data_IF_836581466720
#
_entry.id   IF_836581466720
#
_cell.length_a   1.000
_cell.length_b   1.000
_cell.length_c   1.000
_cell.angle_alpha   90.00
_cell.angle_beta   90.00
_cell.angle_gamma   90.00
#
_symmetry.space_group_name_H-M   'P 1'
#
loop_
_entity.id
_entity.type
_entity.pdbx_description
1 polymer ?
#
# COMPACT_ATOMS: atom_id res chain seq x y z
N UNK A 1 -6.26 24.20 -2.33
CA UNK A 1 -5.63 22.48 -2.83
C UNK A 1 -5.78 22.25 -4.31
N UNK A 2 -5.12 21.39 -4.72
CA UNK A 2 -5.34 20.52 -5.74
C UNK A 2 -5.23 19.31 -6.15
N UNK A 3 -6.27 18.74 -7.30
CA UNK A 3 -6.75 17.49 -7.30
C UNK A 3 -5.03 16.50 -7.75
N UNK A 4 -4.80 15.66 -6.82
CA UNK A 4 -4.31 14.72 -6.63
C UNK A 4 -4.55 13.02 -7.03
N UNK A 5 -3.95 12.64 -7.42
CA UNK A 5 -4.28 11.10 -7.99
C UNK A 5 -3.66 9.99 -7.18
N UNK A 6 -4.09 8.65 -6.40
CA UNK A 6 -3.92 8.00 -5.53
C UNK A 6 -4.11 7.04 -5.98
N UNK A 7 -3.63 5.56 -6.59
CA UNK A 7 -2.32 5.84 -6.66
C UNK A 7 -1.76 7.32 -8.41
N UNK A 8 -0.53 7.39 -8.38
CA UNK A 8 -0.04 8.16 -9.89
C UNK A 8 -1.68 7.46 -11.47
N UNK A 9 -1.90 8.60 -11.74
CA UNK A 9 -2.98 8.22 -12.77
C UNK A 9 -2.33 7.29 -13.95
N UNK A 10 -1.19 7.29 -14.31
CA UNK A 10 -0.25 6.87 -15.15
C UNK A 10 -0.04 5.13 -14.71
N UNK A 11 -0.17 4.81 -13.38
CA UNK A 11 0.33 3.26 -12.86
C UNK A 11 -0.96 2.72 -12.56
N UNK A 12 -1.77 2.77 -13.99
CA UNK A 12 -2.89 2.04 -14.41
C UNK A 12 -4.66 2.34 -13.37
N UNK A 13 -4.20 4.24 -12.76
CA UNK A 13 -5.19 4.50 -12.03
C UNK A 13 -5.96 5.39 -13.02
N UNK A 14 -6.79 4.71 -14.28
CA UNK A 14 -7.52 5.67 -14.85
C UNK A 14 -9.18 4.97 -14.85
N UNK A 15 -9.40 4.51 -14.44
CA UNK A 15 -10.88 3.86 -14.52
C UNK A 15 -12.60 3.84 -13.30
N UNK A 16 -13.36 4.03 -14.22
CA UNK A 16 -14.30 4.27 -12.90
C UNK A 16 -14.75 3.33 -11.91
N UNK A 17 -14.80 4.05 -10.62
CA UNK A 17 -14.84 3.58 -8.68
C UNK A 17 -15.82 4.00 -8.54
N UNK A 18 -16.71 3.16 -7.96
CA UNK A 18 -17.99 3.33 -6.44
C UNK A 18 -16.87 3.41 -5.48
N UNK A 19 -17.58 4.34 -4.73
CA UNK A 19 -16.95 4.21 -3.34
C UNK A 19 -18.02 3.60 -2.74
N UNK A 20 -17.82 2.82 -1.40
CA UNK A 20 -18.34 2.30 -0.62
C UNK A 20 -17.84 2.91 1.19
N UNK A 21 -18.82 2.38 2.02
CA UNK A 21 -18.12 2.19 2.85
C UNK A 21 -17.87 0.43 3.90
N UNK A 22 -16.70 0.46 4.23
CA UNK A 22 -15.66 -0.49 5.05
C UNK A 22 -16.88 -0.86 6.03
N UNK A 23 -17.46 -0.41 6.53
CA UNK A 23 -17.75 -0.68 8.02
C UNK A 23 -19.59 -1.51 6.99
N UNK A 24 -19.93 -0.91 6.52
CA UNK A 24 -21.09 -1.74 5.68
C UNK A 24 -21.14 -3.16 4.73
N UNK A 25 -19.73 -3.25 4.39
CA UNK A 25 -18.97 -4.00 3.40
C UNK A 25 -19.30 -5.24 4.64
N UNK A 26 -18.02 -4.73 6.18
CA UNK A 26 -18.18 -5.64 6.92
C UNK A 26 -19.42 -6.46 7.55
N UNK A 27 -20.22 -5.77 7.72
CA UNK A 27 -21.85 -5.63 8.15
C UNK A 27 -22.57 -6.30 7.38
N UNK A 28 -21.90 -7.02 6.20
CA UNK A 28 -22.81 -7.53 4.95
C UNK A 28 -23.87 -7.13 4.49
N UNK A 29 -23.53 -5.85 4.60
CA UNK A 29 -24.88 -4.74 4.22
C UNK A 29 -25.06 -3.74 3.00
N UNK A 30 -25.25 -4.73 2.18
CA UNK A 30 -24.80 -3.93 0.38
C UNK A 30 -25.75 -2.41 0.50
N UNK A 31 -24.93 -1.40 0.52
CA UNK A 31 -25.82 -0.19 0.49
C UNK A 31 -25.51 -0.17 -1.08
N UNK A 32 -25.85 0.69 -1.67
CA UNK A 32 -25.76 1.26 -2.77
C UNK A 32 -24.62 2.64 -2.89
N UNK A 33 -23.43 2.49 -3.92
CA UNK A 33 -22.53 3.35 -4.12
C UNK A 33 -22.90 4.51 -3.63
N UNK A 34 -22.07 5.48 -2.54
CA UNK A 34 -22.07 6.62 -2.14
C UNK A 34 -22.00 7.44 -3.31
N UNK A 35 -20.77 7.25 -3.99
CA UNK A 35 -21.22 7.78 -5.34
C UNK A 35 -20.38 7.05 -6.54
N UNK A 36 -20.45 7.78 -7.62
CA UNK A 36 -19.78 7.17 -9.11
C UNK A 36 -18.36 8.15 -9.07
N UNK A 37 -17.72 7.71 -9.61
CA UNK A 37 -16.03 8.32 -9.48
C UNK A 37 -15.90 8.27 -11.26
N UNK A 38 -15.12 8.68 -11.81
CA UNK A 38 -14.61 8.21 -13.34
C UNK A 38 -12.86 9.55 -13.08
N UNK A 39 -12.61 7.97 -14.00
CA UNK A 39 -11.02 8.71 -14.21
C UNK A 39 -10.22 8.43 -13.33
N UNK A 40 -9.69 7.35 -12.59
CA UNK A 40 -9.33 6.87 -11.15
C UNK A 40 -9.77 7.89 -9.78
N UNK A 41 -8.80 7.36 -8.42
CA UNK A 41 -8.73 7.32 -7.28
C UNK A 41 -8.19 9.12 -7.27
N UNK A 42 -8.65 9.99 -6.26
CA UNK A 42 -8.29 10.91 -6.62
C UNK A 42 -8.53 12.01 -5.53
N UNK A 43 -8.12 12.93 -5.06
CA UNK A 43 -9.22 13.88 -4.02
C UNK A 43 -8.11 15.55 -4.18
N UNK A 44 -8.69 16.39 -3.15
CA UNK A 44 -8.17 17.79 -3.22
C UNK A 44 -7.69 17.51 -1.89
N UNK A 45 -6.27 17.14 -1.79
CA UNK A 45 -5.60 16.99 -0.54
C UNK A 45 -4.22 17.86 -0.51
N UNK A 46 -3.27 18.11 -1.93
CA UNK A 46 -2.32 18.75 -1.93
C UNK A 46 -2.13 20.27 -2.22
N UNK A 47 -1.68 20.64 -1.72
CA UNK A 47 -0.82 22.04 -2.83
C UNK A 47 -0.71 21.97 -4.00
N UNK A 48 -0.76 23.11 -4.72
CA UNK A 48 -0.31 22.79 -6.46
C UNK A 48 1.59 22.66 -6.23
N UNK A 49 2.26 23.01 -5.28
CA UNK A 49 3.87 22.89 -5.18
C UNK A 49 3.94 21.59 -5.00
N UNK A 50 3.34 20.81 -4.04
CA UNK A 50 3.71 19.71 -3.35
C UNK A 50 3.05 18.63 -4.37
N UNK A 51 1.69 18.63 -5.25
CA UNK A 51 1.33 17.99 -5.85
C UNK A 51 2.50 17.87 -7.44
N UNK A 52 2.78 18.86 -7.74
CA UNK A 52 3.63 18.94 -8.78
C UNK A 52 4.95 18.72 -8.30
N UNK A 53 5.77 18.83 -7.46
CA UNK A 53 6.83 18.35 -6.67
C UNK A 53 6.85 16.75 -6.99
N UNK A 54 6.02 16.14 -6.35
CA UNK A 54 5.75 14.63 -5.85
C UNK A 54 5.48 14.00 -7.51
N UNK A 55 4.67 14.89 -8.36
CA UNK A 55 4.33 14.28 -9.71
C UNK A 55 5.85 14.23 -10.65
N UNK A 56 6.63 15.17 -10.67
CA UNK A 56 7.97 15.27 -10.96
C UNK A 56 8.74 14.39 -10.21
N UNK A 57 9.06 14.45 -9.08
CA UNK A 57 10.20 13.76 -8.39
C UNK A 57 10.37 12.06 -8.48
N UNK A 58 8.74 11.87 -8.15
CA UNK A 58 8.90 10.04 -7.71
C UNK A 58 7.78 9.28 -8.76
N UNK A 59 7.20 9.82 -9.16
CA UNK A 59 5.42 9.19 -10.07
C UNK A 59 6.24 8.74 -11.00
N UNK A 60 7.59 9.11 -11.97
CA UNK A 60 8.25 8.54 -13.10
C UNK A 60 8.47 7.02 -12.70
N UNK A 61 8.78 7.09 -11.45
CA UNK A 61 9.51 5.57 -10.83
C UNK A 61 8.54 4.57 -10.50
N UNK A 62 7.24 5.05 -9.65
CA UNK A 62 6.04 4.55 -9.19
C UNK A 62 5.54 3.53 -10.80
N UNK A 63 5.33 4.98 -11.59
CA UNK A 63 4.69 4.38 -12.84
C UNK A 63 5.46 3.15 -13.70
N UNK A 64 7.15 3.41 -13.25
CA UNK A 64 7.81 2.12 -14.06
C UNK A 64 8.18 1.09 -13.29
N UNK A 65 7.67 0.81 -12.02
CA UNK A 65 7.92 -0.13 -11.36
C UNK A 65 6.02 -0.76 -11.64
N UNK A 66 5.49 -0.27 -11.93
CA UNK A 66 3.60 -0.67 -11.82
C UNK A 66 3.76 -1.82 -13.26
N UNK A 67 4.61 -1.06 -14.16
CA UNK A 67 4.48 -2.15 -15.77
C UNK A 67 5.35 -2.93 -15.54
N UNK A 68 6.79 -2.80 -14.76
CA UNK A 68 7.60 -3.67 -14.76
C UNK A 68 6.77 -5.37 -13.37
N UNK A 69 5.53 -5.02 -13.14
CA UNK A 69 5.71 -6.30 -12.14
C UNK A 69 4.41 -6.69 -12.96
N UNK A 70 3.70 -5.86 -13.63
CA UNK A 70 2.66 -6.78 -14.74
C UNK A 70 2.69 -8.20 -15.01
N UNK A 71 3.61 -8.12 -15.58
CA UNK A 71 4.38 -9.96 -15.96
C UNK A 71 3.49 -10.97 -15.14
N UNK A 72 4.48 -10.17 -13.50
CA UNK A 72 3.99 -11.36 -12.52
C UNK A 72 2.75 -11.54 -12.04
N UNK A 73 1.93 -10.03 -12.32
CA UNK A 73 0.46 -10.42 -11.89
C UNK A 73 -0.11 -10.93 -13.27
N UNK A 74 0.03 -11.76 -14.32
CA UNK A 74 -0.33 -12.20 -15.42
C UNK A 74 -0.13 -13.50 -15.19
N UNK A 75 1.28 -14.28 -14.62
CA UNK A 75 1.40 -15.15 -14.94
C UNK A 75 1.93 -15.88 -14.13
N UNK A 76 2.23 -15.59 -12.53
CA UNK A 76 2.32 -16.08 -11.70
C UNK A 76 1.11 -16.39 -11.07
N UNK A 77 0.82 -17.72 -9.84
CA UNK A 77 -0.22 -17.86 -9.26
C UNK A 77 0.25 -17.11 -7.60
N UNK A 78 -1.24 -16.78 -6.84
CA UNK A 78 -1.48 -16.62 -5.76
C UNK A 78 -0.59 -17.03 -5.06
N UNK A 79 0.10 -16.39 -4.04
CA UNK A 79 0.89 -16.41 -2.89
C UNK A 79 2.17 -15.89 -2.47
N UNK A 80 2.93 -15.98 -1.75
CA UNK A 80 4.43 -15.62 -1.81
C UNK A 80 5.28 -15.46 -2.74
N UNK A 81 5.45 -14.54 -3.42
CA UNK A 81 6.67 -14.45 -4.85
C UNK A 81 7.82 -13.79 -4.56
N UNK A 82 9.33 -13.86 -5.11
CA UNK A 82 10.15 -13.84 -5.87
C UNK A 82 10.13 -12.09 -7.22
N UNK A 83 10.18 -10.99 -6.12
CA UNK A 83 10.10 -10.20 -7.62
C UNK A 83 11.48 -9.92 -7.48
N UNK A 84 11.85 -9.43 -8.99
CA UNK A 84 13.06 -9.04 -9.69
C UNK A 84 12.99 -7.80 -10.33
N UNK A 85 13.12 -6.70 -10.26
CA UNK A 85 13.35 -5.73 -10.88
C UNK A 85 14.95 -4.55 -11.15
N UNK A 86 15.04 -4.77 -12.38
CA UNK A 86 16.38 -3.99 -13.32
C UNK A 86 16.39 -2.83 -12.89
N UNK A 87 17.38 -2.19 -12.70
CA UNK A 87 17.99 -0.84 -13.25
C UNK A 87 16.68 0.07 -12.46
N UNK A 88 16.13 0.15 -11.30
CA UNK A 88 14.99 0.68 -10.92
C UNK A 88 15.47 1.99 -9.59
N UNK A 89 15.12 3.00 -9.43
CA UNK A 89 15.46 3.99 -8.18
C UNK A 89 14.65 3.76 -7.06
N UNK A 90 15.06 3.05 -5.87
CA UNK A 90 14.50 2.78 -4.45
C UNK A 90 13.71 3.39 -3.96
N UNK A 91 14.20 4.56 -3.98
CA UNK A 91 14.25 6.01 -2.87
C UNK A 91 13.15 6.51 -3.56
N UNK A 92 12.79 6.65 -4.78
CA UNK A 92 11.89 7.81 -5.37
C UNK A 92 10.80 6.48 -5.17
N UNK A 93 10.48 5.07 -5.59
CA UNK A 93 9.44 4.48 -5.59
C UNK A 93 8.73 4.37 -4.02
N UNK A 94 9.87 4.19 -3.25
CA UNK A 94 9.11 4.32 -1.21
C UNK A 94 8.31 5.68 -1.50
N UNK A 95 9.19 7.18 -1.91
CA UNK A 95 8.41 8.20 -1.82
C UNK A 95 7.39 8.28 -2.54
N UNK A 96 7.45 7.87 -3.43
CA UNK A 96 5.78 8.15 -4.16
C UNK A 96 4.83 7.42 -3.65
N UNK A 97 5.07 6.13 -3.08
CA UNK A 97 4.15 5.08 -2.30
C UNK A 97 3.54 6.17 -1.08
N UNK A 98 4.38 6.37 -0.28
CA UNK A 98 4.29 7.23 1.01
C UNK A 98 3.76 8.39 0.88
N UNK A 99 3.70 9.13 -0.52
CA UNK A 99 3.18 10.56 -0.95
C UNK A 99 1.71 10.16 -1.32
N UNK A 100 1.66 9.29 -2.13
CA UNK A 100 0.07 8.34 -2.18
C UNK A 100 -0.56 8.39 -0.86
N UNK A 101 0.25 7.54 -0.14
CA UNK A 101 -0.43 6.79 1.22
C UNK A 101 -0.75 8.53 2.15
N UNK A 102 0.30 9.35 2.41
CA UNK A 102 0.12 10.43 3.28
C UNK A 102 -1.47 11.12 2.52
N UNK A 103 -1.48 11.44 0.95
CA UNK A 103 -2.41 11.73 0.41
C UNK A 103 -4.05 11.53 1.07
N UNK A 104 -3.93 9.70 1.06
CA UNK A 104 -5.17 9.16 1.22
C UNK A 104 -5.63 9.64 2.80
N UNK A 105 -4.63 9.88 4.03
CA UNK A 105 -5.18 10.04 5.08
C UNK A 105 -5.87 11.12 5.75
N UNK A 106 -6.68 11.40 6.81
CA UNK A 106 -7.18 12.08 7.28
C UNK A 106 -6.44 13.39 7.69
N UNK A 107 -7.08 14.41 7.38
CA UNK A 107 -6.49 15.87 7.70
C UNK A 107 -5.80 15.62 9.18
N UNK A 108 -4.46 16.56 9.40
CA UNK A 108 -4.20 16.44 10.98
C UNK A 108 -3.19 14.95 11.00
N UNK A 109 -2.98 13.98 10.12
CA UNK A 109 -2.14 12.70 10.09
C UNK A 109 -0.64 13.44 10.21
N UNK A 110 -0.46 14.12 8.68
CA UNK A 110 0.80 14.84 8.82
C UNK A 110 1.30 15.63 9.69
N UNK A 111 0.15 16.22 10.02
CA UNK A 111 1.03 17.24 11.34
C UNK A 111 1.35 16.21 12.55
N UNK A 112 0.68 15.47 12.89
CA UNK A 112 1.71 14.47 14.21
C UNK A 112 2.15 13.43 13.64
N UNK A 113 2.59 13.64 12.23
CA UNK A 113 4.10 12.23 11.92
C UNK A 113 4.93 13.68 10.67
N UNK A 114 5.44 14.14 11.39
CA UNK A 114 5.87 15.53 10.67
C UNK A 114 7.39 15.06 10.16
N UNK A 115 7.93 14.07 11.08
CA UNK A 115 9.40 13.23 10.64
C UNK A 115 9.08 12.41 9.02
N UNK A 116 7.69 11.49 9.21
CA UNK A 116 7.36 11.44 7.82
C UNK A 116 7.58 12.09 6.67
N UNK A 117 6.29 13.47 7.06
CA UNK A 117 6.26 14.35 5.84
C UNK A 117 7.44 14.97 5.68
N UNK A 118 8.51 15.42 6.67
CA UNK A 118 9.70 15.85 6.14
C UNK A 118 11.15 14.82 4.96
N UNK A 119 10.12 13.16 5.66
CA UNK A 119 11.24 12.12 4.77
C UNK A 119 10.44 12.28 3.35
N UNK A 120 9.35 12.47 2.92
CA UNK A 120 8.64 12.70 1.57
C UNK A 120 8.76 13.60 1.07
N UNK A 121 8.84 15.07 1.78
CA UNK A 121 9.12 16.52 1.07
C UNK A 121 10.38 17.22 0.57
N UNK A 122 11.61 16.14 1.46
CA UNK A 122 12.93 16.53 1.20
C UNK A 122 13.39 14.97 0.11
N UNK A 123 13.54 15.37 -1.36
CA UNK A 123 14.25 14.50 -1.92
C UNK A 123 15.36 13.83 -1.97
N UNK A 124 15.96 14.22 -0.90
CA UNK A 124 17.97 13.94 -0.67
C UNK A 124 17.57 13.11 0.70
N UNK A 125 16.79 13.13 1.53
CA UNK A 125 16.62 12.31 2.37
C UNK A 125 16.59 11.06 2.65
N UNK A 126 17.49 10.60 3.29
CA UNK A 126 17.42 8.86 3.02
C UNK A 126 17.01 8.49 4.16
N UNK A 127 16.84 7.04 4.46
CA UNK A 127 16.70 6.56 6.08
C UNK A 127 15.34 6.55 6.44
N UNK A 128 14.18 5.82 5.80
CA UNK A 128 12.99 5.80 6.67
C UNK A 128 13.21 6.34 8.21
N UNK A 129 12.34 6.94 9.29
CA UNK A 129 12.40 6.85 10.23
C UNK A 129 11.86 5.80 11.04
N UNK A 130 12.28 4.72 11.79
CA UNK A 130 12.76 4.04 12.65
C UNK A 130 11.30 3.76 12.86
N UNK A 131 10.44 4.50 12.99
CA UNK A 131 8.96 4.24 14.01
C UNK A 131 7.92 3.82 13.20
N UNK A 132 8.27 3.59 11.88
CA UNK A 132 7.33 3.65 10.41
C UNK A 132 8.43 1.90 9.64
N UNK A 133 6.81 1.72 9.25
CA UNK A 133 7.34 0.21 8.23
C UNK A 133 6.61 0.20 6.97
N UNK A 134 7.27 0.00 6.25
CA UNK A 134 6.07 -0.18 4.85
C UNK A 134 6.40 -1.16 3.77
N UNK A 135 5.11 -2.15 4.11
CA UNK A 135 5.01 -3.19 3.43
C UNK A 135 4.20 -2.90 1.59
N UNK A 136 4.88 -3.83 0.93
CA UNK A 136 4.35 -4.24 -0.31
C UNK A 136 3.73 -5.41 -0.85
N UNK A 137 2.39 -5.24 -1.41
CA UNK A 137 1.96 -6.37 -1.62
C UNK A 137 1.39 -6.13 -3.15
N UNK A 138 1.38 -7.20 -4.27
CA UNK A 138 1.02 -7.03 -5.55
C UNK A 138 -0.49 -7.63 -6.22
N UNK A 139 -0.82 -6.73 -5.86
CA UNK A 139 -2.29 -6.92 -6.24
C UNK A 139 -2.98 -6.86 -7.29
N UNK A 140 -3.75 -7.81 -7.19
CA UNK A 140 -4.10 -8.48 -9.19
C UNK A 140 -5.57 -8.08 -9.66
N UNK A 141 -6.11 -8.27 -8.38
CA UNK A 141 -7.78 -7.83 -8.76
C UNK A 141 -8.26 -7.30 -7.59
N UNK A 142 -9.54 -7.10 -7.39
CA UNK A 142 -10.64 -6.77 -6.42
C UNK A 142 -10.98 -5.43 -6.15
N UNK A 143 -11.78 -5.08 -5.08
CA UNK A 143 -11.80 -3.66 -4.66
C UNK A 143 -10.35 -3.01 -4.31
N UNK A 144 -10.53 -1.50 -4.76
CA UNK A 144 -9.31 -0.47 -3.98
C UNK A 144 -10.05 -0.30 -2.73
N UNK A 145 -9.16 -0.22 -1.90
CA UNK A 145 -8.94 0.27 -0.21
C UNK A 145 -7.85 1.24 -0.26
N UNK A 146 -8.97 2.68 0.51
CA UNK A 146 -8.39 3.34 1.42
C UNK A 146 -8.54 2.97 2.75
N UNK A 147 -7.99 2.43 3.64
CA UNK A 147 -8.09 2.29 4.98
C UNK A 147 -7.68 3.62 5.49
N UNK A 148 -8.21 4.17 6.55
CA UNK A 148 -7.91 5.15 7.65
C UNK A 148 -6.94 4.45 8.07
N UNK A 149 -6.50 5.35 9.52
CA UNK A 149 -5.61 4.56 10.83
C UNK A 149 -6.71 3.40 11.42
N UNK A 150 -5.86 2.71 11.33
CA UNK A 150 -6.74 1.03 12.68
C UNK A 150 -6.18 0.54 13.33
N UNK A 151 -6.78 0.03 13.63
CA UNK A 151 -5.88 -0.91 14.84
C UNK A 151 -6.08 -2.18 15.05
N UNK A 152 -4.97 -3.72 14.81
CA UNK A 152 -5.38 -4.61 14.66
C UNK A 152 -4.89 -5.48 16.07
N UNK A 153 -5.14 -6.45 16.63
CA UNK A 153 -4.95 -7.14 18.26
C UNK A 153 -5.07 -8.55 17.64
N UNK A 154 -3.92 -8.95 17.73
CA UNK A 154 -3.50 -10.78 17.77
C UNK A 154 -4.37 -11.03 19.26
N UNK A 155 -5.00 -11.41 19.51
CA UNK A 155 -5.63 -11.80 21.29
C UNK A 155 -5.70 -13.24 21.28
N UNK A 156 -4.88 -13.90 20.94
CA UNK A 156 -4.18 -15.27 20.99
C UNK A 156 -3.15 -15.53 22.58
N UNK A 157 -3.32 -16.10 23.05
CA UNK A 157 -2.78 -16.34 23.81
C UNK A 157 -1.02 -16.77 24.08
N UNK A 158 -0.52 -16.79 23.16
CA UNK A 158 0.76 -16.84 22.57
C UNK A 158 1.47 -15.76 21.87
N UNK A 159 0.44 -14.65 21.62
CA UNK A 159 1.26 -12.89 21.20
C UNK A 159 1.11 -12.11 22.22
N UNK A 160 0.74 -12.56 23.51
CA UNK A 160 0.70 -11.08 24.47
C UNK A 160 -0.01 -9.79 23.88
N UNK A 161 -0.96 -10.52 23.15
CA UNK A 161 -1.46 -8.91 22.78
C UNK A 161 -0.55 -8.21 21.83
N UNK A 162 -0.46 -8.50 20.86
CA UNK A 162 0.45 -7.54 20.47
C UNK A 162 -0.58 -6.81 19.04
N UNK A 163 -0.13 -5.17 19.28
CA UNK A 163 -1.17 -4.27 18.92
C UNK A 163 -0.23 -3.61 17.51
N UNK A 164 -1.06 -3.79 16.61
CA UNK A 164 -0.69 -2.89 14.74
C UNK A 164 -1.30 -1.70 15.04
N UNK A 165 -0.92 -0.52 14.73
CA UNK A 165 -1.35 0.65 14.22
C UNK A 165 -1.20 0.44 12.57
N UNK A 166 -1.67 0.83 11.97
CA UNK A 166 -1.51 0.67 10.40
C UNK A 166 -2.60 1.48 9.38
N UNK A 167 -1.82 2.00 8.44
CA UNK A 167 -2.72 1.91 7.15
C UNK A 167 -2.66 1.96 5.62
N UNK A 168 -3.47 1.22 5.15
CA UNK A 168 -3.44 0.72 3.97
C UNK A 168 -3.97 1.60 2.62
N UNK A 169 -3.56 1.86 1.60
CA UNK A 169 -3.43 1.92 -0.06
C UNK A 169 -3.48 1.09 -0.74
N UNK A 170 -4.65 0.26 -1.16
CA UNK A 170 -4.83 -1.16 -1.90
C UNK A 170 -5.09 -0.21 -3.66
N UNK A 171 -4.27 -0.56 -4.15
CA UNK A 171 -5.01 -0.77 -5.96
C UNK A 171 -4.15 -0.92 -6.89
N UNK A 172 -4.50 -1.87 -7.47
CA UNK A 172 -3.88 -2.43 -8.67
C UNK A 172 -2.82 -1.76 -9.60
N UNK A 173 -1.55 -2.16 -9.36
CA UNK A 173 -0.50 -2.94 -9.35
C UNK A 173 -0.31 -3.26 -7.71
N UNK A 174 -1.10 -2.27 -7.42
CA UNK A 174 0.21 -2.45 -5.49
C UNK A 174 -0.60 -1.99 -4.41
N UNK A 175 -0.70 -3.04 -3.34
CA UNK A 175 -0.72 -2.96 -2.12
C UNK A 175 -0.03 -2.29 -0.98
N UNK A 176 0.09 -1.43 -0.51
CA UNK A 176 1.22 -0.72 0.39
C UNK A 176 -0.03 -0.63 2.13
N UNK A 177 0.85 -1.31 2.84
CA UNK A 177 0.35 -0.70 4.92
C UNK A 177 1.83 -0.33 5.01
N UNK A 178 1.32 1.10 5.79
CA UNK A 178 2.18 1.56 6.60
C UNK A 178 1.79 1.43 8.01
N UNK A 179 2.79 0.84 8.64
CA UNK A 179 2.84 0.38 10.14
C UNK A 179 3.51 1.17 11.13
N UNK A 180 2.68 1.88 12.32
CA UNK A 180 3.37 2.91 13.31
C UNK A 180 3.55 2.72 14.10
N UNK A 181 4.96 2.01 14.71
CA UNK A 181 5.38 1.99 16.27
C UNK A 181 4.62 0.23 16.54
N UNK A 182 4.92 -0.49 15.28
CA UNK A 182 4.44 -1.89 15.47
C UNK A 182 5.03 -2.52 14.26
N UNK A 183 6.44 -2.96 14.36
CA UNK A 183 6.37 -3.48 13.11
C UNK A 183 5.73 -4.80 12.71
N UNK A 184 5.41 -5.19 11.86
CA UNK A 184 5.02 -7.02 11.99
C UNK A 184 6.25 -7.69 11.91
N UNK A 185 5.65 -8.99 12.34
CA UNK A 185 6.83 -9.93 12.63
C UNK A 185 7.20 -10.44 11.48
N UNK A 186 6.27 -10.91 10.73
CA UNK A 186 6.51 -11.45 9.60
C UNK A 186 7.56 -10.56 8.11
N UNK A 187 8.56 -10.02 7.61
CA UNK A 187 9.32 -9.29 7.18
C UNK A 187 8.92 -9.42 5.83
N UNK A 188 7.57 -10.42 5.26
CA UNK A 188 7.44 -10.43 3.61
C UNK A 188 6.79 -9.42 2.87
N UNK A 189 7.33 -9.04 2.15
CA UNK A 189 6.47 -7.30 1.68
C UNK A 189 7.42 -6.44 2.25
N UNK A 190 8.41 -6.48 3.03
CA UNK A 190 8.82 -5.32 3.56
C UNK A 190 9.73 -4.88 2.64
N UNK A 191 9.37 -3.08 2.73
CA UNK A 191 10.01 -2.52 2.35
C UNK A 191 10.54 -0.94 2.36
N UNK A 192 10.86 -1.20 3.43
CA UNK A 192 11.81 -0.16 4.06
C UNK A 192 12.82 0.53 3.88
N UNK A 193 13.78 -0.94 3.58
CA UNK A 193 14.98 -0.76 3.03
C UNK A 193 15.11 0.12 1.88
N UNK A 194 14.17 0.52 1.38
CA UNK A 194 14.47 0.95 -0.06
C UNK A 194 14.51 2.47 0.38
N UNK A 195 14.85 2.88 1.61
CA UNK A 195 14.77 4.33 2.06
C UNK A 195 16.26 4.31 2.32
N UNK A 196 17.50 3.39 2.06
CA UNK A 196 18.59 3.48 2.57
C UNK A 196 19.33 3.62 0.49
N UNK A 197 18.53 3.69 -0.36
CA UNK A 197 19.11 4.56 -1.84
C UNK A 197 19.20 5.89 -1.39
N UNK A 198 20.19 6.27 -1.90
CA UNK A 198 20.23 7.60 -2.39
C UNK A 198 19.52 7.90 -3.70
N UNK A 199 18.62 9.28 -3.44
CA UNK A 199 17.70 9.78 -4.80
C UNK A 199 18.03 9.30 -5.95
N UNK A 200 17.63 9.29 -7.12
CA UNK A 200 17.96 8.73 -8.15
C UNK A 200 19.16 7.96 -8.29
N UNK A 201 19.57 6.98 -7.24
CA UNK A 201 20.48 5.64 -7.67
C UNK A 201 19.33 4.77 -7.51
N UNK A 202 20.60 4.29 -9.31
CA UNK A 202 19.62 2.98 -9.50
C UNK A 202 20.15 2.08 -9.20
N UNK A 203 19.49 0.74 -8.96
CA UNK A 203 19.92 -0.30 -8.36
C UNK A 203 18.85 -1.98 -8.92
N UNK A 204 19.52 -3.40 -9.27
CA UNK A 204 18.64 -4.20 -9.20
C UNK A 204 18.46 -4.46 -7.72
N UNK A 205 16.82 -4.41 -7.68
CA UNK A 205 15.76 -4.92 -6.32
C UNK A 205 15.01 -6.13 -6.48
N UNK A 206 15.47 -7.32 -5.94
CA UNK A 206 15.04 -8.59 -4.94
C UNK A 206 14.09 -8.17 -4.04
N UNK A 207 12.97 -9.00 -3.83
CA UNK A 207 12.45 -9.04 -2.44
C UNK A 207 11.10 -9.91 -2.76
N UNK A 208 10.88 -10.49 -1.07
CA UNK A 208 9.57 -11.11 -1.43
C UNK A 208 8.64 -10.22 -0.74
N UNK A 209 7.51 -10.73 -1.80
CA UNK A 209 6.21 -9.88 -1.23
C UNK A 209 5.52 -11.15 -1.79
N UNK A 210 3.55 -10.75 -0.93
CA UNK A 210 2.62 -11.43 -1.42
C UNK A 210 2.05 -11.07 -2.59
N UNK A 211 1.76 -11.84 -3.27
CA UNK A 211 0.89 -11.30 -4.72
C UNK A 211 -0.75 -12.30 -4.55
N UNK A 212 -1.62 -10.88 -4.57
CA UNK A 212 -2.44 -11.86 -3.86
C UNK A 212 -4.05 -10.81 -4.68
N UNK A 213 -5.22 -10.55 -4.07
CA UNK A 213 -5.93 -9.76 -4.50
C UNK A 213 -7.29 -9.24 -3.41
N UNK A 214 -7.76 -8.19 -3.57
CA UNK A 214 -8.40 -6.99 -2.63
C UNK A 214 -9.98 -7.76 -2.35
N UNK A 215 -10.36 -9.51 -2.48
CA UNK A 215 -11.51 -9.49 -2.39
C UNK A 215 -12.16 -9.45 -1.18
N UNK A 216 -12.02 -9.76 0.05
CA UNK A 216 -11.94 -9.28 1.40
C UNK A 216 -11.92 -7.97 1.74
N UNK A 217 -12.74 -7.35 2.36
CA UNK A 217 -13.11 -5.80 2.41
C UNK A 217 -11.99 -5.50 3.67
N UNK A 218 -11.47 -6.62 4.44
CA UNK A 218 -10.48 -6.44 5.70
C UNK A 218 -8.78 -5.88 5.21
N UNK A 219 -8.42 -4.87 5.77
CA UNK A 219 -7.21 -4.55 5.27
C UNK A 219 -6.38 -5.07 5.33
N UNK A 220 -5.43 -5.43 5.16
CA UNK A 220 -4.00 -6.51 4.98
C UNK A 220 -4.42 -8.09 4.45
N UNK A 221 -6.30 -8.19 4.48
CA UNK A 221 -6.48 -9.50 3.71
C UNK A 221 -6.15 -9.29 2.30
N UNK A 222 -4.91 -10.24 1.85
CA UNK A 222 -4.85 -10.24 0.54
C UNK A 222 -4.88 -11.79 -0.14
N UNK A 223 -5.52 -12.34 0.55
CA UNK A 223 -6.40 -13.63 0.06
C UNK A 223 -7.22 -13.60 -0.84
N UNK A 224 -7.37 -14.58 -1.73
CA UNK A 224 -8.27 -14.54 -3.25
C UNK A 224 -9.50 -14.86 -2.53
N UNK A 225 -10.90 -14.82 -3.54
CA UNK A 225 -11.98 -15.34 -2.93
C UNK A 225 -12.31 -16.78 -2.72
N UNK A 226 -11.33 -18.03 -3.58
CA UNK A 226 -11.32 -19.14 -3.30
C UNK A 226 -11.01 -19.16 -1.81
N UNK A 227 -9.61 -18.65 -1.15
CA UNK A 227 -9.04 -19.03 -0.13
C UNK A 227 -9.83 -18.35 0.95
N UNK A 228 -10.83 -17.35 1.09
CA UNK A 228 -12.06 -17.46 1.97
C UNK A 228 -13.07 -18.20 1.88
N UNK A 229 -13.44 -19.03 1.25
CA UNK A 229 -14.30 -19.66 0.98
C UNK A 229 -14.31 -20.88 1.46
N UNK A 230 -12.66 -21.81 1.67
CA UNK A 230 -12.20 -22.49 1.83
C UNK A 230 -12.65 -22.70 3.19
N UNK A 231 -13.35 -24.09 4.14
CA UNK A 231 -13.33 -24.33 5.05
C UNK A 231 -11.78 -24.41 5.78
N UNK A 232 -11.78 -23.78 6.69
CA UNK A 232 -9.99 -23.64 7.56
C UNK A 232 -9.80 -25.02 7.97
N UNK A 233 -8.70 -25.48 7.33
CA UNK A 233 -7.91 -26.54 7.76
C UNK A 233 -7.42 -26.04 8.86
N UNK A 234 -7.90 -26.90 10.24
CA UNK A 234 -7.71 -26.64 11.58
C UNK A 234 -5.78 -26.73 11.69
N UNK A 235 -4.85 -25.52 12.29
CA UNK A 235 -4.13 -25.55 12.96
C UNK A 235 -3.11 -26.06 12.14
N UNK A 236 -2.59 -25.13 11.07
CA UNK A 236 -1.36 -24.95 10.41
C UNK A 236 -1.34 -23.67 9.11
N UNK A 237 -1.53 -22.40 9.31
CA UNK A 237 -1.60 -21.33 8.49
C UNK A 237 -0.31 -20.41 8.39
N UNK A 238 0.27 -20.91 7.12
CA UNK A 238 1.83 -19.88 6.95
C UNK A 238 1.52 -18.45 6.46
N UNK A 239 0.25 -18.54 6.61
CA UNK A 239 -0.27 -16.82 6.51
C UNK A 239 -0.48 -15.89 7.66
N UNK A 240 -0.34 -16.75 8.58
CA UNK A 240 -0.48 -16.10 10.14
C UNK A 240 1.20 -15.13 10.09
N UNK A 241 0.92 -13.90 10.36
CA UNK A 241 1.63 -12.65 10.90
C UNK A 241 2.29 -13.61 12.86
N UNK A 242 3.22 -14.36 12.18
CA UNK A 242 4.10 -14.94 12.70
C UNK A 242 5.34 -13.73 13.58
#
# INVERSE_FOLDING_TARGET
>A
MTLAHMPPKRANNIGRYTVGSIIAQLRGVERQPMAFLQGGIRDYRLSGPCNSFCGRAYDPEYIAWAWAVIPYLEHERPGVREVSLCCRRPLNFLKSALAALLTSLPAGFGDANPELVSFVRHRDTVHLPPEYDVYLTLVRSGRSRLSGLFGSADLTFFSRGKFEIACELAHPPFGFMLTLNSPRDNATGRISHLGDYLYNQRANIRFSCVLGETASPTPGDYRTDEEIRRPRPDRNCPWRVT
#
